data_IF_068084779845
#
_entry.id   IF_068084779845
#
_cell.length_a   1.000
_cell.length_b   1.000
_cell.length_c   1.000
_cell.angle_alpha   90.00
_cell.angle_beta   90.00
_cell.angle_gamma   90.00
#
_symmetry.space_group_name_H-M   'P 1'
#
loop_
_entity.id
_entity.type
_entity.pdbx_description
1 polymer ?
#
# COMPACT_ATOMS: atom_id res chain seq x y z
N UNK A 1 -5.23 1.63 -14.20
CA UNK A 1 -4.42 2.12 -13.64
C UNK A 1 -4.94 1.39 -12.45
N UNK A 2 -3.83 2.10 -11.05
CA UNK A 2 -4.05 1.47 -9.51
C UNK A 2 -5.61 2.40 -9.14
N UNK A 3 -5.70 3.95 -10.01
CA UNK A 3 -7.05 4.60 -9.15
C UNK A 3 -8.25 3.87 -10.41
N UNK A 4 -8.52 3.05 -11.41
CA UNK A 4 -9.50 2.32 -11.67
C UNK A 4 -9.78 1.21 -11.10
N UNK A 5 -8.63 0.75 -10.52
CA UNK A 5 -9.06 -0.86 -9.58
C UNK A 5 -9.56 -0.34 -8.38
N UNK A 6 -9.13 0.67 -7.63
CA UNK A 6 -9.79 0.85 -6.37
C UNK A 6 -11.19 1.49 -6.56
N UNK A 7 -11.31 1.61 -7.41
CA UNK A 7 -13.19 2.73 -7.76
C UNK A 7 -14.15 1.30 -6.79
N UNK A 8 -14.59 0.78 -7.10
CA UNK A 8 -15.24 0.09 -6.38
C UNK A 8 -14.87 -0.23 -4.84
N UNK A 9 -14.14 -0.18 -4.36
CA UNK A 9 -13.74 -0.17 -2.98
C UNK A 9 -14.21 1.43 -2.13
N UNK A 10 -14.08 2.27 -3.01
CA UNK A 10 -14.08 3.53 -2.24
C UNK A 10 -15.64 3.69 -2.36
N UNK A 11 -16.47 3.35 -3.17
CA UNK A 11 -17.74 3.40 -3.20
C UNK A 11 -18.27 2.34 -2.57
N UNK A 12 -17.87 1.14 -2.22
CA UNK A 12 -17.80 0.75 -1.05
C UNK A 12 -18.22 1.29 0.36
N UNK A 13 -16.83 1.95 0.75
CA UNK A 13 -16.17 2.16 1.95
C UNK A 13 -16.99 3.44 1.92
N UNK A 14 -17.45 4.09 1.38
CA UNK A 14 -18.37 5.46 1.25
C UNK A 14 -19.77 5.13 1.84
N UNK A 15 -20.38 3.60 1.00
CA UNK A 15 -21.71 3.65 1.23
C UNK A 15 -21.51 2.72 2.51
N UNK A 16 -20.67 2.27 3.37
CA UNK A 16 -20.80 1.81 5.06
C UNK A 16 -20.34 2.29 5.67
N UNK A 17 -20.01 3.89 4.98
CA UNK A 17 -19.04 4.84 6.34
C UNK A 17 -18.22 4.77 6.80
N UNK A 18 -17.45 3.69 5.75
CA UNK A 18 -15.40 3.31 6.37
C UNK A 18 -14.61 4.98 6.47
N UNK A 19 -13.85 5.11 7.19
CA UNK A 19 -13.03 6.36 7.71
C UNK A 19 -12.29 6.20 6.93
N UNK A 20 -11.31 5.09 6.40
CA UNK A 20 -10.33 5.02 5.36
C UNK A 20 -10.36 3.93 4.55
N UNK A 21 -9.47 3.58 3.56
CA UNK A 21 -8.90 2.85 2.96
C UNK A 21 -7.43 2.12 3.62
N UNK A 22 -7.30 0.72 4.33
CA UNK A 22 -6.23 0.07 4.51
C UNK A 22 -5.22 -0.10 3.71
N UNK A 23 -3.97 0.44 3.34
CA UNK A 23 -3.20 0.07 1.58
C UNK A 23 -1.68 -0.47 2.26
N UNK A 24 -1.48 -1.27 2.03
CA UNK A 24 -0.65 -1.89 1.81
C UNK A 24 0.19 -2.79 0.19
N UNK A 25 1.67 -2.92 0.02
CA UNK A 25 1.97 -2.62 -1.06
C UNK A 25 1.71 -4.42 -1.28
N UNK A 26 1.64 -4.75 -2.72
CA UNK A 26 1.61 -6.51 -2.40
C UNK A 26 2.57 -6.95 -3.50
N UNK A 27 2.73 -6.07 -4.89
CA UNK A 27 3.72 -6.78 -6.12
C UNK A 27 4.42 -6.90 -5.81
N UNK A 28 5.38 -6.58 -4.69
CA UNK A 28 6.60 -7.71 -4.66
C UNK A 28 6.58 -8.82 -3.07
N UNK A 29 5.47 -8.41 -2.67
CA UNK A 29 5.37 -9.23 -0.84
C UNK A 29 5.43 -10.77 -1.31
N UNK A 30 6.11 -11.38 -0.04
CA UNK A 30 5.84 -12.31 -0.27
C UNK A 30 5.31 -13.48 0.74
N UNK A 31 4.15 -12.41 1.13
CA UNK A 31 3.14 -12.92 2.77
C UNK A 31 2.53 -14.10 2.21
N UNK A 32 2.18 -14.53 0.84
CA UNK A 32 1.20 -15.47 0.79
C UNK A 32 2.50 -16.73 0.27
N UNK A 33 3.90 -16.89 0.17
CA UNK A 33 4.46 -18.00 -0.90
C UNK A 33 5.32 -18.60 0.29
N UNK A 34 4.79 -19.90 0.53
CA UNK A 34 5.25 -20.45 1.94
C UNK A 34 6.44 -21.09 1.51
N UNK A 35 7.44 -20.95 0.31
CA UNK A 35 8.65 -21.82 0.16
C UNK A 35 9.31 -21.00 0.08
N UNK A 36 9.61 -19.43 0.70
CA UNK A 36 9.99 -18.44 0.83
C UNK A 36 10.18 -17.97 2.34
N UNK A 37 11.79 -18.12 2.72
CA UNK A 37 11.47 -17.22 4.52
C UNK A 37 11.35 -16.04 4.34
N UNK A 38 10.50 -15.49 5.66
CA UNK A 38 10.15 -14.19 5.59
C UNK A 38 11.46 -13.02 5.78
N UNK A 39 12.29 -13.88 6.19
CA UNK A 39 13.94 -12.81 6.24
C UNK A 39 14.23 -12.45 4.63
N UNK A 40 13.42 -13.07 3.83
CA UNK A 40 14.40 -12.81 2.06
C UNK A 40 13.15 -11.77 1.42
N UNK A 41 12.77 -11.39 2.17
CA UNK A 41 11.27 -10.03 2.09
C UNK A 41 12.25 -8.99 0.86
N UNK A 42 11.54 -8.56 -0.09
CA UNK A 42 11.87 -7.37 -1.12
C UNK A 42 12.39 -6.77 -0.29
N UNK A 43 13.53 -5.65 -0.20
CA UNK A 43 13.97 -4.25 -0.39
C UNK A 43 14.35 -3.43 -1.62
N UNK A 44 14.36 -2.31 -0.88
CA UNK A 44 14.14 -1.41 -2.02
C UNK A 44 15.08 -0.68 -1.51
N UNK A 45 15.95 -0.21 -2.28
CA UNK A 45 17.23 1.00 -2.37
C UNK A 45 16.64 1.79 -1.89
N UNK A 46 17.47 2.94 -1.00
CA UNK A 46 16.94 4.48 -0.77
C UNK A 46 16.31 5.10 -2.25
N UNK A 47 16.69 5.26 -3.23
CA UNK A 47 16.34 5.69 -4.51
C UNK A 47 15.34 5.13 -5.06
N UNK A 48 14.98 3.83 -5.19
CA UNK A 48 13.42 3.30 -5.30
C UNK A 48 12.58 3.43 -4.14
N UNK A 49 12.97 3.73 -2.90
CA UNK A 49 12.07 3.98 -1.72
C UNK A 49 11.71 5.53 -2.28
N UNK A 50 12.42 6.21 -2.32
CA UNK A 50 11.85 7.92 -2.88
C UNK A 50 10.81 7.85 -3.95
N UNK A 51 11.35 6.82 -4.86
CA UNK A 51 10.50 7.01 -6.22
C UNK A 51 9.14 6.35 -5.85
N UNK A 52 8.92 5.56 -4.98
CA UNK A 52 7.48 5.16 -4.58
C UNK A 52 6.76 5.73 -3.47
N UNK A 53 7.53 5.73 -2.38
CA UNK A 53 7.02 7.04 -1.50
C UNK A 53 5.86 8.26 -2.11
N UNK A 54 6.65 8.67 -3.52
CA UNK A 54 6.47 10.06 -3.91
C UNK A 54 4.89 9.34 -4.57
N UNK A 55 5.42 8.40 -5.31
CA UNK A 55 3.92 7.52 -6.31
C UNK A 55 2.74 7.15 -4.85
N UNK A 56 3.12 6.74 -4.32
CA UNK A 56 2.11 6.59 -2.81
C UNK A 56 1.44 7.60 -2.41
N UNK A 57 2.36 8.62 -1.88
CA UNK A 57 1.99 10.02 -1.84
C UNK A 57 0.69 10.63 -2.64
N UNK A 58 1.38 10.72 -4.58
CA UNK A 58 0.10 10.73 -5.06
C UNK A 58 -1.08 10.52 -5.28
N UNK A 59 -1.34 9.03 -5.33
CA UNK A 59 -2.06 8.19 -4.99
C UNK A 59 -3.31 8.63 -3.84
N UNK A 60 -2.24 8.82 -2.48
CA UNK A 60 -3.05 8.58 -1.10
C UNK A 60 -3.71 10.20 -1.70
N UNK A 61 -3.34 11.33 -1.39
CA UNK A 61 -3.65 12.26 -1.84
C UNK A 61 -4.79 12.14 -2.89
N UNK A 62 -4.89 11.89 -4.19
CA UNK A 62 -6.20 11.35 -4.65
C UNK A 62 -6.74 10.63 -3.92
N UNK A 63 -6.68 9.34 -3.57
CA UNK A 63 -8.14 9.22 -2.08
C UNK A 63 -8.32 9.99 -1.82
N UNK A 64 -7.66 10.72 -1.03
CA UNK A 64 -7.91 11.71 0.27
C UNK A 64 -9.28 12.80 -0.78
N UNK A 65 -8.63 13.32 -1.77
CA UNK A 65 -9.86 13.93 -2.79
C UNK A 65 -11.11 13.41 -3.00
N UNK A 66 -11.50 11.96 -3.07
CA UNK A 66 -12.04 11.44 -3.18
C UNK A 66 -13.24 10.99 -2.03
N UNK A 67 -12.71 11.44 -0.60
CA UNK A 67 -13.20 11.37 0.50
C UNK A 67 -12.99 10.06 1.19
N UNK A 68 -11.53 9.71 0.50
CA UNK A 68 -10.91 8.33 0.96
C UNK A 68 -10.03 8.06 1.53
N UNK A 69 -8.92 8.63 2.51
CA UNK A 69 -7.37 9.07 2.74
C UNK A 69 -7.34 7.48 2.94
N UNK A 70 -6.35 7.00 2.63
CA UNK A 70 -5.78 5.95 3.10
C UNK A 70 -4.54 5.38 4.58
N UNK A 71 -4.69 4.39 4.90
CA UNK A 71 -3.90 4.39 6.36
C UNK A 71 -2.71 3.39 5.58
N UNK A 72 -1.45 3.68 5.48
CA UNK A 72 -0.16 2.58 5.31
C UNK A 72 -0.60 1.46 6.22
N UNK A 73 -0.34 0.29 5.88
CA UNK A 73 -0.16 -0.80 6.43
C UNK A 73 1.15 -1.52 6.66
N UNK A 74 2.12 -0.92 7.33
CA UNK A 74 3.54 -1.96 6.94
C UNK A 74 3.35 -2.93 7.62
N UNK A 75 3.93 -4.14 7.13
CA UNK A 75 3.23 -5.49 6.74
C UNK A 75 4.69 -6.69 6.70
N UNK A 76 4.64 -8.15 7.67
CA UNK A 76 5.67 -8.84 7.04
C UNK A 76 5.55 -9.19 5.56
N UNK A 77 6.71 -9.52 5.28
CA UNK A 77 7.08 -9.74 3.59
C UNK A 77 7.22 -8.94 2.58
N UNK A 78 6.33 -7.44 3.06
CA UNK A 78 6.35 -6.42 2.72
C UNK A 78 7.88 -5.58 2.19
N UNK A 79 7.15 -4.65 1.05
CA UNK A 79 8.58 -3.89 0.66
C UNK A 79 9.17 -2.48 2.33
N UNK A 80 7.63 -2.20 3.34
CA UNK A 80 7.76 -1.44 4.19
C UNK A 80 7.14 -2.26 5.50
N UNK A 81 8.39 -2.86 6.21
CA UNK A 81 7.87 -3.97 7.02
C UNK A 81 7.82 -3.58 8.71
N UNK A 82 9.30 -2.73 8.77
CA UNK A 82 10.04 -2.26 9.55
C UNK A 82 10.39 -0.69 9.84
N UNK A 83 10.31 -0.17 10.95
CA UNK A 83 10.59 1.22 11.15
C UNK A 83 11.71 2.33 10.35
N UNK A 84 12.73 1.34 10.14
CA UNK A 84 13.85 2.23 9.47
C UNK A 84 13.26 2.31 7.67
N UNK A 85 12.13 1.62 7.21
CA UNK A 85 11.98 1.30 5.72
C UNK A 85 10.67 3.32 6.02
#
# INVERSE_FOLDING_TARGET
DNKDRIQPMIDLFKAVNAPCIVYGEVGRSIQGDRSKPLATKPKLSDDEMKVYAKRLTEFGEWCAEQGMPLSYHHHMAAVVETEPE
#
